data_IF_225933985421
#
_entry.id   IF_225933985421
#
_cell.length_a   1.000
_cell.length_b   1.000
_cell.length_c   1.000
_cell.angle_alpha   90.00
_cell.angle_beta   90.00
_cell.angle_gamma   90.00
#
_symmetry.space_group_name_H-M   'P 1'
#
loop_
_entity.id
_entity.type
_entity.pdbx_description
1 polymer ?
#
# COMPACT_ATOMS: atom_id res chain seq x y z
N UNK A 1 -41.34 2.44 23.18
CA UNK A 1 -41.69 2.23 22.06
C UNK A 1 -40.58 2.93 21.31
N UNK A 2 -40.27 4.37 20.92
CA UNK A 2 -39.27 4.76 20.38
C UNK A 2 -38.16 4.23 20.42
N UNK A 3 -37.51 3.42 21.86
CA UNK A 3 -36.37 3.18 22.29
C UNK A 3 -36.07 1.85 21.88
N UNK A 4 -36.95 0.67 21.22
CA UNK A 4 -36.81 0.01 20.43
C UNK A 4 -36.54 -0.05 19.19
N UNK A 5 -36.72 0.84 18.65
CA UNK A 5 -35.96 1.09 17.39
C UNK A 5 -34.63 1.49 17.14
N UNK A 6 -34.42 2.49 17.97
CA UNK A 6 -32.68 2.82 17.82
C UNK A 6 -31.71 1.79 17.94
N UNK A 7 -32.28 0.96 18.82
CA UNK A 7 -31.18 0.10 18.95
C UNK A 7 -30.67 -0.83 17.82
N UNK A 8 -31.72 -1.64 17.30
CA UNK A 8 -31.08 -2.34 15.94
C UNK A 8 -30.66 -1.53 14.62
N UNK A 9 -31.14 -0.12 14.74
CA UNK A 9 -30.29 0.82 13.60
C UNK A 9 -28.71 1.25 13.76
N UNK A 10 -28.24 0.83 15.54
CA UNK A 10 -27.21 1.54 16.12
C UNK A 10 -26.38 -0.09 15.89
N UNK A 11 -26.73 -0.96 15.63
CA UNK A 11 -26.12 -2.44 16.20
C UNK A 11 -25.72 -2.53 14.34
N UNK A 12 -26.60 -2.51 13.34
CA UNK A 12 -26.57 -2.01 12.32
C UNK A 12 -25.57 -1.39 11.63
N UNK A 13 -25.12 -0.03 12.32
CA UNK A 13 -24.53 0.91 11.91
C UNK A 13 -22.66 0.21 12.38
N UNK A 14 -23.04 -0.63 13.54
CA UNK A 14 -21.86 -0.87 13.99
C UNK A 14 -21.26 -1.87 13.41
N UNK A 15 -22.16 -3.18 12.89
CA UNK A 15 -22.17 -3.85 12.15
C UNK A 15 -20.96 -3.79 10.92
N UNK A 16 -21.77 -2.65 10.28
CA UNK A 16 -21.10 -2.61 9.01
C UNK A 16 -19.45 -1.93 9.08
N UNK A 17 -19.25 -1.05 10.26
CA UNK A 17 -17.77 -0.70 10.53
C UNK A 17 -17.05 -1.49 10.90
N UNK A 18 -17.46 -2.94 10.95
CA UNK A 18 -16.39 -4.08 11.70
C UNK A 18 -16.44 -4.48 10.38
N UNK A 19 -16.90 -4.89 9.21
CA UNK A 19 -16.50 -5.75 8.12
C UNK A 19 -16.37 -5.09 7.23
N UNK A 20 -15.72 -3.94 6.72
CA UNK A 20 -15.38 -2.77 6.08
C UNK A 20 -14.03 -2.85 5.80
N UNK A 21 -13.21 -3.57 5.07
CA UNK A 21 -12.33 -4.04 4.95
C UNK A 21 -11.16 -2.60 3.96
N UNK A 22 -12.40 -1.75 3.13
CA UNK A 22 -11.61 -1.19 2.37
C UNK A 22 -12.58 0.56 2.51
N UNK A 23 -11.72 1.07 2.97
CA UNK A 23 -11.87 2.91 3.17
C UNK A 23 -12.09 3.41 1.96
N UNK A 24 -12.79 4.45 1.96
CA UNK A 24 -12.79 5.71 1.24
C UNK A 24 -11.16 6.27 0.57
N UNK A 25 -10.16 6.39 1.57
CA UNK A 25 -8.88 6.62 1.34
C UNK A 25 -7.74 5.28 0.30
N UNK A 26 -9.10 4.34 0.36
CA UNK A 26 -8.36 2.88 -0.68
C UNK A 26 -8.36 3.11 -1.93
N UNK A 27 -7.21 3.37 -2.44
CA UNK A 27 -7.16 3.04 -4.27
C UNK A 27 -6.76 1.51 -4.50
N UNK A 28 -7.52 0.95 -5.45
CA UNK A 28 -6.89 -0.18 -6.04
C UNK A 28 -6.32 0.47 -7.41
N UNK A 29 -4.58 -0.18 -6.84
CA UNK A 29 -3.91 -0.27 -8.38
C UNK A 29 -3.95 -1.32 -8.57
N UNK A 30 -4.03 -2.47 -8.62
CA UNK A 30 -3.64 -3.73 -8.80
C UNK A 30 -4.22 -4.87 -8.34
N UNK A 31 -4.06 -5.93 -9.25
CA UNK A 31 -4.38 -7.74 -8.84
C UNK A 31 -3.78 -8.29 -8.88
N UNK A 32 -3.21 -9.11 -8.33
CA UNK A 32 -1.88 -10.38 -8.53
C UNK A 32 -3.00 -11.75 -8.47
N UNK A 33 -3.15 -12.33 -10.12
CA UNK A 33 -3.53 -13.15 -10.59
C UNK A 33 -3.81 -14.75 -9.91
N UNK A 34 -2.13 -14.79 -9.37
CA UNK A 34 -1.24 -16.28 -9.06
C UNK A 34 -2.53 -16.27 -7.98
N UNK A 35 -2.45 -15.22 -6.73
CA UNK A 35 -2.60 -15.50 -5.52
C UNK A 35 -4.41 -15.00 -4.90
N UNK A 36 -4.69 -14.54 -6.23
CA UNK A 36 -6.25 -13.68 -6.59
C UNK A 36 -6.28 -12.82 -5.65
N UNK A 37 -5.06 -11.68 -4.87
CA UNK A 37 -5.12 -10.36 -4.33
C UNK A 37 -5.70 -9.54 -5.11
N UNK A 38 -6.25 -8.19 -4.69
CA UNK A 38 -6.36 -7.10 -4.68
C UNK A 38 -5.75 -5.99 -3.93
N UNK A 39 -5.21 -4.91 -4.77
CA UNK A 39 -4.14 -4.49 -3.59
C UNK A 39 -4.44 -2.96 -3.79
N UNK A 40 -4.78 -2.57 -2.72
CA UNK A 40 -4.76 -1.09 -2.62
C UNK A 40 -3.88 -0.38 -2.00
N UNK A 41 -3.63 0.79 -2.32
CA UNK A 41 -2.92 1.96 -1.69
C UNK A 41 -3.68 3.02 -0.51
N UNK A 42 -3.25 2.78 0.34
CA UNK A 42 -4.07 3.92 1.09
C UNK A 42 -3.40 5.13 0.70
N UNK A 43 -4.06 6.16 0.02
CA UNK A 43 -3.78 7.31 -0.48
C UNK A 43 -3.17 8.36 0.39
N UNK A 44 -3.79 8.52 1.81
CA UNK A 44 -3.69 9.38 2.36
C UNK A 44 -2.68 9.34 3.21
N UNK A 45 -1.86 8.08 3.55
CA UNK A 45 -0.51 7.57 3.89
C UNK A 45 0.80 7.88 3.04
N UNK A 46 0.67 8.31 1.94
CA UNK A 46 1.53 8.32 0.96
C UNK A 46 2.30 9.67 1.50
N UNK A 47 3.50 9.73 1.75
CA UNK A 47 4.81 10.58 2.35
C UNK A 47 5.67 10.36 1.83
N UNK A 48 6.51 11.88 2.59
CA UNK A 48 7.93 11.96 1.70
C UNK A 48 8.03 12.57 2.86
N UNK A 49 9.47 13.14 3.27
CA UNK A 49 10.36 13.96 3.97
C UNK A 49 10.29 15.14 3.37
N UNK A 50 9.58 16.34 3.59
CA UNK A 50 9.89 17.52 2.83
C UNK A 50 10.20 18.05 1.35
N UNK A 51 11.39 18.02 1.14
CA UNK A 51 10.88 18.04 -0.81
C UNK A 51 11.97 16.71 -0.86
N UNK A 52 12.47 15.62 -0.29
CA UNK A 52 13.08 14.09 -0.58
C UNK A 52 12.71 13.80 -1.37
N UNK A 53 13.42 13.50 -2.46
CA UNK A 53 12.57 13.01 -4.02
C UNK A 53 13.22 11.57 -3.75
N UNK A 54 14.23 10.61 -3.38
CA UNK A 54 14.80 9.31 -2.82
C UNK A 54 14.42 8.86 -1.72
N UNK A 55 13.55 9.04 -0.95
CA UNK A 55 12.36 8.24 0.00
C UNK A 55 11.16 8.54 0.10
N UNK A 56 10.37 7.52 -0.03
CA UNK A 56 9.25 7.39 0.45
C UNK A 56 8.68 6.69 0.99
N UNK A 57 6.78 6.27 0.92
CA UNK A 57 6.27 5.62 2.00
C UNK A 57 4.81 5.41 1.73
N UNK A 58 4.09 4.23 1.92
CA UNK A 58 2.85 4.08 1.62
C UNK A 58 2.21 2.92 2.60
N UNK A 59 1.02 2.92 3.24
CA UNK A 59 0.45 1.94 3.43
C UNK A 59 -0.18 1.09 2.15
N UNK A 60 -0.19 -0.43 2.02
CA UNK A 60 -0.58 -0.97 1.56
C UNK A 60 -1.62 -1.91 1.95
N UNK A 61 -2.90 -2.36 1.55
CA UNK A 61 -3.56 -3.51 1.65
C UNK A 61 -3.47 -4.56 0.48
N UNK A 62 -3.38 -5.88 0.98
CA UNK A 62 -4.06 -7.22 0.39
C UNK A 62 -4.92 -7.39 0.30
N UNK A 63 -6.30 -7.91 -0.39
CA UNK A 63 -7.64 -8.17 -0.53
C UNK A 63 -7.94 -9.00 -0.87
N UNK A 64 -8.35 -10.17 -0.03
CA UNK A 64 -8.85 -11.39 -1.47
C UNK A 64 -10.34 -11.57 -0.76
N UNK A 65 -11.67 -11.66 -1.86
CA UNK A 65 -12.34 -11.86 -1.67
C UNK A 65 -13.40 -10.95 -0.83
N UNK A 66 -12.84 -9.83 -0.84
CA UNK A 66 -13.09 -8.55 0.10
C UNK A 66 -12.99 -8.41 1.76
N UNK A 67 -11.98 -9.48 2.11
CA UNK A 67 -11.18 -9.40 3.23
C UNK A 67 -9.96 -9.09 3.05
N UNK A 68 -9.15 -8.64 4.39
CA UNK A 68 -8.59 -7.64 4.65
C UNK A 68 -7.21 -8.89 4.79
N UNK A 69 -6.31 -9.29 4.21
CA UNK A 69 -5.54 -10.80 4.73
C UNK A 69 -3.83 -9.87 5.16
N UNK A 70 -3.51 -8.76 4.45
CA UNK A 70 -2.33 -8.01 4.80
C UNK A 70 -2.41 -6.50 4.92
N UNK A 71 -1.85 -6.05 5.47
CA UNK A 71 -1.89 -4.53 5.65
C UNK A 71 -0.09 -3.93 6.15
N UNK A 72 0.24 -3.34 5.20
CA UNK A 72 1.36 -3.07 6.16
C UNK A 72 2.36 -1.66 5.08
N UNK A 73 3.49 -1.01 5.82
CA UNK A 73 4.11 -0.08 4.70
C UNK A 73 4.97 -0.46 4.08
N UNK A 74 4.85 0.01 3.02
CA UNK A 74 5.98 0.04 2.11
C UNK A 74 6.61 0.95 1.99
N UNK A 75 8.71 0.73 2.14
CA UNK A 75 9.08 2.04 2.09
C UNK A 75 10.03 1.88 0.43
N UNK A 76 9.76 3.14 0.67
CA UNK A 76 10.75 2.83 -1.20
C UNK A 76 11.78 3.96 -1.11
N UNK A 77 13.03 3.61 -1.27
CA UNK A 77 14.21 4.38 -1.45
C UNK A 77 15.12 4.19 -2.25
N UNK A 78 16.14 5.19 -2.74
CA UNK A 78 16.93 5.32 -3.84
C UNK A 78 17.89 5.76 -3.85
N UNK A 79 19.60 5.53 -4.09
CA UNK A 79 20.87 6.41 -3.64
C UNK A 79 20.92 6.52 -5.36
N UNK A 80 21.07 8.08 -4.90
CA UNK A 80 21.50 8.72 -6.16
C UNK A 80 20.92 8.21 -7.93
N UNK A 81 21.25 8.00 -8.34
CA UNK A 81 21.94 7.26 -9.92
C UNK A 81 21.01 5.30 -9.90
N UNK A 82 21.64 5.31 -8.80
CA UNK A 82 20.92 3.78 -8.54
C UNK A 82 18.89 3.45 -8.23
N UNK A 83 18.73 2.23 -8.71
CA UNK A 83 17.41 2.15 -9.14
C UNK A 83 16.85 1.95 -7.28
N UNK A 84 15.11 1.95 -7.60
CA UNK A 84 14.40 2.19 -6.90
C UNK A 84 14.24 0.79 -6.49
N UNK A 85 14.98 0.70 -4.42
CA UNK A 85 14.13 -0.31 -3.63
C UNK A 85 13.22 -0.15 -3.37
N UNK A 86 12.58 -1.10 -2.22
CA UNK A 86 11.46 -1.03 -1.36
C UNK A 86 11.49 -2.06 -0.62
N UNK A 87 11.21 -1.70 0.72
CA UNK A 87 11.48 -2.60 2.34
C UNK A 87 10.01 -2.68 2.86
N UNK A 88 9.39 -3.93 3.25
CA UNK A 88 8.62 -4.22 3.87
C UNK A 88 8.43 -4.62 5.64
N UNK A 89 7.75 -4.41 6.16
CA UNK A 89 7.96 -4.95 7.51
C UNK A 89 8.05 -6.49 7.47
N UNK A 90 7.74 -7.34 6.64
CA UNK A 90 7.29 -8.77 6.32
C UNK A 90 9.14 -9.13 5.68
N UNK A 91 9.37 -8.06 5.27
CA UNK A 91 11.32 -8.61 4.60
C UNK A 91 12.08 -8.40 5.95
N UNK A 92 11.49 -7.48 6.56
CA UNK A 92 12.70 -6.95 7.37
C UNK A 92 12.78 -7.94 9.19
N UNK A 93 11.70 -8.86 9.48
CA UNK A 93 11.34 -9.60 10.11
C UNK A 93 12.00 -10.98 9.64
N UNK A 94 11.71 -11.22 8.26
CA UNK A 94 12.90 -12.61 7.66
C UNK A 94 14.09 -12.70 7.65
N UNK A 95 14.53 -11.10 7.76
CA UNK A 95 16.20 -10.81 7.84
C UNK A 95 16.89 -10.65 9.44
N UNK A 96 16.11 -11.27 10.40
CA UNK A 96 16.85 -10.88 11.81
C UNK A 96 16.45 -9.31 12.52
N UNK A 97 15.86 -9.11 11.86
CA UNK A 97 15.42 -7.54 12.20
C UNK A 97 16.86 -6.07 11.13
N UNK A 98 17.53 -7.39 10.15
CA UNK A 98 18.18 -6.17 9.47
C UNK A 98 17.52 -5.97 8.52
N UNK A 99 18.02 -4.86 8.15
CA UNK A 99 17.30 -4.06 6.89
C UNK A 99 17.34 -4.71 5.55
N UNK A 100 16.29 -5.35 5.18
CA UNK A 100 16.32 -5.83 3.51
C UNK A 100 15.78 -5.06 2.72
N UNK A 101 16.34 -4.82 1.39
CA UNK A 101 15.33 -4.17 0.37
C UNK A 101 15.62 -5.24 -0.95
N UNK A 102 14.62 -4.90 -1.72
CA UNK A 102 14.24 -5.55 -3.06
C UNK A 102 14.13 -4.16 -4.02
N UNK A 103 14.99 -4.31 -5.46
CA UNK A 103 14.67 -3.60 -6.50
C UNK A 103 13.05 -4.07 -6.86
N UNK A 104 13.05 -2.42 -7.03
CA UNK A 104 11.80 -2.39 -7.73
C UNK A 104 11.75 -2.58 -8.98
N UNK A 105 11.11 -3.95 -9.65
CA UNK A 105 10.77 -4.51 -10.97
C UNK A 105 9.75 -4.89 -11.27
N UNK A 106 9.75 -4.70 -13.03
CA UNK A 106 8.64 -5.71 -13.63
C UNK A 106 7.87 -3.91 -14.49
N UNK A 107 7.38 -4.21 -15.06
CA UNK A 107 6.77 -2.85 -16.29
C UNK A 107 5.17 -3.35 -16.23
N UNK A 108 4.02 -3.06 -16.01
CA UNK A 108 4.03 -2.14 -15.18
C UNK A 108 4.55 -2.38 -13.19
N UNK A 109 5.00 -1.66 -12.47
CA UNK A 109 4.73 -1.79 -11.17
C UNK A 109 3.89 -0.94 -10.60
N UNK A 110 2.36 -1.34 -10.37
CA UNK A 110 1.38 -0.51 -10.26
C UNK A 110 1.28 0.16 -8.89
N UNK A 111 2.13 -0.26 -7.31
CA UNK A 111 2.33 0.33 -6.25
C UNK A 111 3.09 1.62 -6.33
N UNK A 112 4.31 1.52 -7.66
CA UNK A 112 5.28 2.70 -7.38
C UNK A 112 5.10 3.26 -7.78
N UNK A 113 4.75 3.15 -9.00
CA UNK A 113 4.33 4.04 -10.05
C UNK A 113 2.81 5.03 -9.30
N UNK A 114 1.59 4.28 -9.06
CA UNK A 114 1.02 5.42 -8.05
C UNK A 114 1.24 6.35 -7.20
N UNK A 115 2.05 6.02 -6.35
CA UNK A 115 2.90 6.75 -4.85
C UNK A 115 3.95 7.89 -5.49
N UNK A 116 4.59 7.42 -6.77
CA UNK A 116 5.82 8.32 -7.18
C UNK A 116 5.11 9.56 -7.81
N UNK A 117 3.50 8.98 -8.50
CA UNK A 117 3.08 9.55 -9.25
C UNK A 117 2.14 11.21 -8.51
N UNK A 118 1.83 10.43 -7.32
CA UNK A 118 1.03 11.03 -6.38
C UNK A 118 1.66 12.25 -6.08
N UNK A 119 3.25 11.97 -5.70
CA UNK A 119 4.32 12.66 -4.87
C UNK A 119 5.06 13.50 -6.11
N UNK A 120 4.24 13.59 -7.29
CA UNK A 120 5.57 14.26 -8.38
C UNK A 120 6.51 13.65 -8.57
N UNK A 121 6.86 12.84 -8.30
CA UNK A 121 8.60 11.99 -8.49
C UNK A 121 8.87 11.55 -9.53
N UNK A 122 9.87 12.01 -10.61
CA UNK A 122 10.01 11.63 -11.76
C UNK A 122 10.64 10.05 -11.55
N UNK A 123 10.85 9.45 -12.17
CA UNK A 123 11.21 8.13 -12.98
C UNK A 123 11.25 7.63 -14.00
N UNK A 124 11.96 6.98 -14.28
CA UNK A 124 12.14 5.79 -15.61
C UNK A 124 12.18 4.26 -15.98
N UNK A 125 11.97 4.15 -16.36
CA UNK A 125 11.74 2.64 -16.52
C UNK A 125 12.96 2.19 -17.41
N UNK A 126 14.08 1.11 -17.27
CA UNK A 126 14.92 0.37 -18.05
C UNK A 126 15.18 -0.97 -17.67
N UNK A 127 14.97 -1.71 -18.51
CA UNK A 127 15.05 -3.27 -19.09
C UNK A 127 14.39 -3.80 -17.23
N UNK A 128 13.13 -3.28 -16.76
CA UNK A 128 12.58 -3.74 -15.89
C UNK A 128 12.51 -2.62 -14.52
N UNK A 129 13.53 -2.20 -14.40
CA UNK A 129 13.52 -1.79 -13.20
C UNK A 129 13.73 0.16 -13.23
N UNK A 130 13.36 0.80 -11.99
CA UNK A 130 12.88 2.13 -12.06
C UNK A 130 14.21 2.90 -11.68
N UNK A 131 14.06 3.90 -12.26
CA UNK A 131 15.66 4.85 -11.89
C UNK A 131 15.04 6.25 -11.87
#
# INVERSE_FOLDING_TARGET
MKKLLLVPALMLAFFFSTISSVSAADVWVDHWDSENIDIYVVDDTISRKAADSTHFSAVVKEVRNGRLINQQVWLYSKYKTDFWRYQTAGMRKGKNGIGHSSPVYGTPNRIFEYCADSLGIYYSNNNGYYY
#
